data_IF_936733373982
#
_entry.id   IF_936733373982
#
_cell.length_a   1.000
_cell.length_b   1.000
_cell.length_c   1.000
_cell.angle_alpha   90.00
_cell.angle_beta   90.00
_cell.angle_gamma   90.00
#
_symmetry.space_group_name_H-M   'P 1'
#
loop_
_entity.id
_entity.type
_entity.pdbx_description
1 polymer ?
#
# COMPACT_ATOMS: atom_id res chain seq x y z
N UNK A 1 31.53 38.54 21.85
CA UNK A 1 31.72 38.08 20.73
C UNK A 1 30.83 37.10 21.14
N UNK A 2 29.55 36.57 20.63
CA UNK A 2 29.02 35.07 20.75
C UNK A 2 29.64 34.30 19.65
N UNK A 3 30.00 33.20 20.37
CA UNK A 3 30.17 31.69 19.96
C UNK A 3 28.50 31.33 18.84
N UNK A 4 29.00 30.95 17.44
CA UNK A 4 27.84 30.21 17.02
C UNK A 4 28.65 28.54 17.37
N UNK A 5 27.83 28.24 17.69
CA UNK A 5 27.65 26.53 18.26
C UNK A 5 27.35 26.15 16.91
N UNK A 6 28.14 25.65 15.84
CA UNK A 6 27.60 25.10 14.58
C UNK A 6 27.03 23.47 14.80
N UNK A 7 25.99 22.88 14.76
CA UNK A 7 25.65 21.92 15.25
C UNK A 7 25.65 21.28 14.34
N UNK A 8 26.28 20.38 14.22
CA UNK A 8 26.92 19.19 12.82
C UNK A 8 25.71 18.66 12.78
N UNK A 9 24.70 18.48 12.54
CA UNK A 9 23.62 17.71 12.92
C UNK A 9 23.66 16.03 11.48
N UNK A 10 24.85 14.74 11.97
CA UNK A 10 25.48 13.95 11.28
C UNK A 10 24.01 13.02 11.18
N UNK A 11 23.28 13.49 10.02
CA UNK A 11 21.96 12.04 10.24
C UNK A 11 22.69 10.91 9.64
N UNK A 12 22.91 10.20 10.26
CA UNK A 12 22.91 8.72 10.42
C UNK A 12 21.87 8.11 9.52
N UNK A 13 21.80 8.02 8.05
CA UNK A 13 20.88 7.54 7.61
C UNK A 13 21.67 5.78 7.52
N UNK A 14 20.99 5.12 8.17
CA UNK A 14 20.61 4.23 8.19
C UNK A 14 20.17 3.17 6.78
N UNK A 15 21.46 2.87 6.45
CA UNK A 15 20.88 2.10 5.02
C UNK A 15 20.61 1.03 5.29
N UNK A 16 19.30 0.86 5.34
CA UNK A 16 18.64 -0.46 5.75
C UNK A 16 19.10 -1.19 3.96
N UNK A 17 20.10 -2.34 4.47
CA UNK A 17 20.23 -3.34 3.44
C UNK A 17 18.89 -4.46 3.44
N UNK A 18 18.34 -4.50 2.60
CA UNK A 18 17.52 -5.47 1.83
C UNK A 18 17.92 -6.69 1.25
N UNK A 19 18.43 -7.73 2.23
CA UNK A 19 18.46 -9.02 2.05
C UNK A 19 17.80 -10.18 1.35
N UNK A 20 18.14 -11.35 1.06
CA UNK A 20 17.01 -12.71 0.48
C UNK A 20 16.54 -13.01 1.77
N UNK A 21 16.93 -12.68 3.31
CA UNK A 21 15.89 -12.90 4.22
C UNK A 21 14.41 -12.39 4.16
N UNK A 22 15.01 -10.57 4.07
CA UNK A 22 13.75 -9.77 3.39
C UNK A 22 13.13 -10.60 2.99
N UNK A 23 13.01 -10.74 1.72
CA UNK A 23 12.27 -11.19 0.65
C UNK A 23 11.18 -12.51 0.74
N UNK A 24 11.59 -13.19 1.72
CA UNK A 24 11.23 -14.21 2.19
C UNK A 24 10.45 -13.96 2.96
N UNK A 25 10.39 -13.18 3.87
CA UNK A 25 9.22 -12.55 4.97
C UNK A 25 8.06 -12.02 4.24
N UNK A 26 8.17 -11.71 2.89
CA UNK A 26 7.14 -11.04 2.37
C UNK A 26 6.01 -11.99 2.35
N UNK A 27 6.69 -13.00 1.74
CA UNK A 27 5.41 -14.27 1.29
C UNK A 27 4.25 -14.22 2.64
N UNK A 28 3.40 -14.56 2.01
CA UNK A 28 1.87 -15.05 3.19
C UNK A 28 0.60 -13.77 2.65
N UNK A 29 -0.02 -13.56 3.75
CA UNK A 29 -0.99 -13.02 3.42
C UNK A 29 -0.64 -11.85 4.73
N UNK A 30 -1.59 -10.24 4.68
CA UNK A 30 -1.06 -8.86 4.66
C UNK A 30 -2.38 -8.19 4.54
N UNK A 31 -2.94 -7.80 6.05
CA UNK A 31 -3.60 -6.73 6.48
C UNK A 31 -3.02 -5.27 6.25
N UNK A 32 -2.72 -4.46 4.86
CA UNK A 32 -2.46 -3.21 4.75
C UNK A 32 -3.78 -2.09 4.72
N UNK A 33 -5.04 -2.64 5.86
CA UNK A 33 -5.96 -1.99 5.75
C UNK A 33 -5.72 -0.48 6.60
N UNK A 34 -6.56 0.60 5.96
CA UNK A 34 -6.50 1.78 6.49
C UNK A 34 -7.54 2.76 6.95
N UNK A 35 -7.57 2.99 7.88
CA UNK A 35 -9.10 4.05 8.36
C UNK A 35 -8.65 5.25 8.62
N UNK A 36 -9.39 6.33 8.03
CA UNK A 36 -9.33 7.61 8.34
C UNK A 36 -10.49 8.47 8.68
N UNK A 37 -10.40 9.17 9.88
CA UNK A 37 -11.70 10.05 10.36
C UNK A 37 -11.21 11.48 10.25
N UNK A 38 -12.32 12.46 9.58
CA UNK A 38 -12.29 13.45 9.70
C UNK A 38 -13.60 14.23 10.09
N UNK A 39 -13.68 14.91 11.32
CA UNK A 39 -14.43 15.14 11.31
C UNK A 39 -15.73 14.53 11.56
N UNK A 40 -17.11 14.46 10.84
CA UNK A 40 -18.16 13.79 9.90
C UNK A 40 -18.25 12.67 9.12
N UNK A 41 -16.97 12.61 8.32
CA UNK A 41 -16.13 11.83 7.44
C UNK A 41 -15.51 10.70 7.94
N UNK A 42 -15.80 9.47 7.04
CA UNK A 42 -14.68 7.96 7.39
C UNK A 42 -14.12 7.87 6.11
N UNK A 43 -13.18 7.48 5.74
CA UNK A 43 -12.78 6.72 4.96
C UNK A 43 -12.26 5.31 4.70
N UNK A 44 -12.70 4.34 4.53
CA UNK A 44 -12.10 2.72 4.99
C UNK A 44 -10.91 2.18 3.76
N UNK A 45 -10.54 2.24 3.61
CA UNK A 45 -9.57 1.44 2.89
C UNK A 45 -9.33 0.02 2.98
N UNK A 46 -9.80 -1.37 2.83
CA UNK A 46 -9.41 -2.47 2.92
C UNK A 46 -9.02 -3.16 2.16
N UNK A 47 -7.52 -3.71 2.35
CA UNK A 47 -6.41 -4.01 1.37
C UNK A 47 -5.77 -5.18 1.89
N UNK A 48 -6.31 -6.62 1.79
CA UNK A 48 -5.42 -8.19 1.93
C UNK A 48 -4.69 -8.50 0.67
N UNK A 49 -3.09 -8.04 0.76
CA UNK A 49 -2.02 -8.45 -0.55
C UNK A 49 -1.95 -10.06 -0.08
N UNK A 50 -1.95 -10.91 -1.11
CA UNK A 50 -1.07 -12.17 -0.79
C UNK A 50 -0.22 -12.38 -1.80
N UNK A 51 1.47 -12.64 -1.39
CA UNK A 51 2.70 -12.90 -1.93
C UNK A 51 2.66 -14.10 -2.03
N UNK A 52 3.21 -14.33 -3.15
CA UNK A 52 3.70 -15.91 -3.80
C UNK A 52 5.62 -15.25 -4.05
N UNK A 53 6.03 -15.49 -3.17
CA UNK A 53 7.70 -14.90 -3.53
C UNK A 53 8.45 -16.00 -4.47
N UNK A 54 8.02 -17.26 -4.39
CA UNK A 54 8.51 -17.98 -5.41
C UNK A 54 8.29 -18.12 -7.30
N UNK A 55 6.87 -17.59 -7.04
CA UNK A 55 6.77 -17.06 -8.75
C UNK A 55 6.45 -15.83 -9.13
N UNK A 56 6.94 -14.86 -7.95
CA UNK A 56 6.90 -13.08 -7.78
C UNK A 56 5.49 -12.91 -8.21
N UNK A 57 4.25 -13.57 -7.71
CA UNK A 57 2.75 -13.27 -7.72
C UNK A 57 2.40 -12.43 -6.72
N UNK A 58 1.16 -12.07 -6.85
CA UNK A 58 0.67 -11.69 -6.18
C UNK A 58 -0.92 -11.21 -6.13
N UNK A 59 -1.82 -11.58 -5.64
CA UNK A 59 -3.13 -11.30 -5.55
C UNK A 59 -3.51 -10.20 -4.22
N UNK A 60 -4.24 -9.09 -4.76
CA UNK A 60 -5.09 -8.22 -3.88
C UNK A 60 -6.85 -8.12 -3.59
N UNK A 61 -7.16 -8.48 -2.63
CA UNK A 61 -8.95 -8.40 -2.36
C UNK A 61 -8.41 -6.99 -1.33
N UNK A 62 -9.85 -6.12 -1.43
CA UNK A 62 -10.28 -5.24 -0.65
C UNK A 62 -11.39 -3.95 -0.98
N UNK A 63 -11.59 -3.36 -0.35
CA UNK A 63 -12.88 -2.29 -0.41
C UNK A 63 -12.78 -0.86 -0.18
N UNK A 64 -13.20 -0.22 -0.57
CA UNK A 64 -13.19 1.27 -0.71
C UNK A 64 -14.80 2.02 -0.28
N UNK A 65 -14.94 2.64 0.94
CA UNK A 65 -16.08 2.93 1.35
C UNK A 65 -15.42 4.04 2.18
N UNK A 66 -16.62 5.64 1.60
CA UNK A 66 -16.62 6.82 1.66
C UNK A 66 -17.95 7.00 3.01
N UNK A 67 -17.91 7.06 3.94
CA UNK A 67 -19.19 7.73 5.20
C UNK A 67 -19.04 8.90 5.22
N UNK A 68 -20.50 9.58 5.60
CA UNK A 68 -20.67 10.96 5.98
C UNK A 68 -21.25 10.09 7.22
N UNK A 69 -21.10 10.50 8.53
CA UNK A 69 -21.40 10.00 9.31
C UNK A 69 -22.22 8.35 9.48
N UNK A 70 -22.63 8.05 9.65
CA UNK A 70 -23.25 6.58 9.51
C UNK A 70 -23.83 6.08 8.36
N UNK A 71 -23.75 6.97 7.33
CA UNK A 71 -24.49 6.62 6.03
C UNK A 71 -23.23 6.60 5.12
N UNK A 72 -23.32 5.52 4.33
CA UNK A 72 -22.57 5.24 2.96
C UNK A 72 -22.74 6.63 2.16
N UNK A 73 -21.67 6.95 1.45
CA UNK A 73 -21.72 7.54 0.69
C UNK A 73 -21.38 6.86 -0.77
N UNK A 74 -20.66 6.11 -0.79
CA UNK A 74 -20.22 4.93 -1.68
C UNK A 74 -19.06 3.78 -1.35
N UNK A 75 -19.66 2.82 -1.37
CA UNK A 75 -18.82 1.55 -1.33
C UNK A 75 -18.59 0.32 -2.03
N UNK A 76 -17.42 0.52 -3.04
CA UNK A 76 -17.16 -0.29 -3.86
C UNK A 76 -15.94 -1.45 -3.31
N UNK A 77 -15.54 -2.93 -4.04
CA UNK A 77 -14.78 -4.31 -3.59
C UNK A 77 -14.17 -4.11 -4.96
N UNK A 78 -12.86 -4.74 -4.81
CA UNK A 78 -11.94 -4.58 -5.95
C UNK A 78 -10.93 -5.95 -5.73
N UNK A 79 -10.81 -6.48 -6.54
CA UNK A 79 -10.02 -7.69 -6.46
C UNK A 79 -9.10 -7.65 -7.92
N UNK A 80 -7.61 -7.41 -7.58
CA UNK A 80 -6.43 -7.67 -8.64
C UNK A 80 -5.78 -8.79 -8.54
N UNK A 81 -4.63 -8.89 -9.63
CA UNK A 81 -3.84 -10.08 -9.63
C UNK A 81 -2.56 -9.21 -10.31
N UNK A 82 -1.35 -9.96 -10.36
CA UNK A 82 -0.40 -9.48 -11.20
C UNK A 82 1.04 -10.26 -10.47
N UNK A 83 2.15 -9.55 -11.15
CA UNK A 83 3.57 -9.84 -10.88
C UNK A 83 4.13 -8.55 -9.83
N UNK A 84 5.22 -9.17 -9.39
CA UNK A 84 6.14 -7.90 -8.74
C UNK A 84 7.50 -8.36 -9.00
N UNK A 85 8.31 -6.82 -9.19
CA UNK A 85 9.69 -7.49 -8.87
C UNK A 85 10.23 -6.67 -7.69
N UNK A 86 11.83 -6.92 -7.01
CA UNK A 86 11.99 -6.46 -6.13
C UNK A 86 13.75 -6.43 -6.53
N UNK A 87 13.82 -5.09 -6.17
CA UNK A 87 15.55 -4.21 -6.69
C UNK A 87 15.93 -3.68 -5.29
N UNK A 88 17.14 -3.73 -5.06
CA UNK A 88 17.54 -2.80 -3.55
C UNK A 88 16.47 -2.73 -2.40
N UNK A 89 15.21 -3.70 -2.04
CA UNK A 89 13.87 -3.69 -1.37
C UNK A 89 13.19 -2.95 -1.87
N UNK A 90 13.25 -2.32 -3.24
CA UNK A 90 12.00 -1.58 -3.80
C UNK A 90 10.97 -2.51 -4.68
N UNK A 91 9.88 -2.45 -3.91
CA UNK A 91 8.93 -3.33 -4.52
C UNK A 91 8.28 -2.98 -5.80
N UNK A 92 7.78 -3.07 -7.14
CA UNK A 92 7.25 -3.12 -8.14
C UNK A 92 5.77 -3.89 -8.88
N UNK A 93 4.76 -3.83 -8.43
CA UNK A 93 4.12 -4.27 -8.91
C UNK A 93 3.40 -4.00 -9.77
N UNK A 94 3.08 -5.06 -10.77
CA UNK A 94 2.36 -5.01 -12.29
C UNK A 94 1.36 -5.49 -12.38
N UNK A 95 0.13 -4.75 -12.43
CA UNK A 95 -1.25 -5.56 -12.34
C UNK A 95 -1.66 -6.15 -13.38
N UNK A 96 -1.78 -7.22 -13.95
CA UNK A 96 -2.68 -8.27 -14.47
C UNK A 96 -4.18 -8.09 -15.05
N UNK A 97 -4.72 -7.91 -14.01
CA UNK A 97 -6.45 -8.25 -13.77
C UNK A 97 -6.57 -7.58 -12.28
N UNK A 98 -7.45 -6.34 -12.59
CA UNK A 98 -8.12 -5.61 -11.73
C UNK A 98 -9.93 -5.82 -12.10
N UNK A 99 -10.46 -6.65 -10.89
CA UNK A 99 -11.83 -5.83 -11.15
C UNK A 99 -12.23 -5.65 -10.17
N UNK A 100 -13.35 -4.73 -10.25
CA UNK A 100 -14.18 -3.78 -9.11
C UNK A 100 -15.61 -3.87 -9.29
N UNK A 101 -16.25 -3.87 -8.38
CA UNK A 101 -17.76 -3.67 -8.36
C UNK A 101 -18.27 -2.54 -7.23
N UNK A 102 -19.30 -2.05 -7.18
CA UNK A 102 -20.07 -1.36 -6.83
C UNK A 102 -20.74 -2.30 -5.62
N UNK A 103 -20.60 -1.84 -4.32
CA UNK A 103 -21.60 -2.36 -3.53
C UNK A 103 -22.49 -1.63 -3.28
N UNK A 104 -22.12 -0.37 -3.06
CA UNK A 104 -23.19 0.53 -2.43
C UNK A 104 -22.83 2.33 -2.93
N UNK A 105 -24.05 2.97 -3.12
CA UNK A 105 -24.08 4.58 -3.11
C UNK A 105 -23.91 4.75 -4.80
N UNK A 106 -23.63 6.30 -4.74
CA UNK A 106 -24.06 6.70 -5.98
C UNK A 106 -23.16 6.72 -7.18
N UNK A 107 -21.43 5.96 -7.29
CA UNK A 107 -20.86 5.88 -8.02
C UNK A 107 -20.35 5.91 -9.52
N UNK A 108 -20.31 6.61 -10.04
CA UNK A 108 -20.48 6.65 -11.59
C UNK A 108 -19.51 5.23 -12.59
N UNK A 109 -20.09 4.57 -12.72
CA UNK A 109 -19.41 3.21 -13.47
C UNK A 109 -18.03 3.68 -14.43
N UNK A 110 -18.03 5.04 -14.87
CA UNK A 110 -16.65 5.49 -15.52
C UNK A 110 -15.67 6.00 -14.28
N UNK A 111 -16.09 6.24 -12.75
CA UNK A 111 -15.13 6.41 -12.17
C UNK A 111 -14.46 5.02 -11.68
N UNK A 112 -15.67 3.88 -11.15
CA UNK A 112 -14.96 2.46 -10.90
C UNK A 112 -13.77 1.83 -12.11
N UNK A 113 -14.40 2.19 -13.42
CA UNK A 113 -13.37 2.27 -14.98
C UNK A 113 -12.19 2.75 -14.65
N UNK A 114 -12.00 4.19 -14.12
CA UNK A 114 -10.82 4.60 -13.64
C UNK A 114 -10.16 4.42 -12.61
N UNK A 115 -10.42 3.95 -11.81
CA UNK A 115 -9.93 3.00 -10.45
C UNK A 115 -9.39 1.93 -11.11
N UNK A 116 -9.62 1.05 -11.80
CA UNK A 116 -9.43 0.02 -12.68
C UNK A 116 -8.31 0.06 -13.30
N UNK A 117 -8.20 0.83 -14.65
CA UNK A 117 -7.32 1.58 -15.01
C UNK A 117 -6.14 1.79 -14.48
N UNK A 118 -5.96 2.80 -13.74
CA UNK A 118 -5.46 3.34 -12.59
C UNK A 118 -4.76 2.14 -12.05
N UNK A 119 -5.10 1.26 -11.47
CA UNK A 119 -3.99 0.23 -10.89
C UNK A 119 -3.41 -0.55 -12.10
N UNK A 120 -4.16 -0.78 -13.41
CA UNK A 120 -3.46 -1.35 -14.35
C UNK A 120 -2.43 -0.99 -15.28
N UNK A 121 -2.30 0.42 -14.72
CA UNK A 121 -1.11 1.71 -15.42
C UNK A 121 -0.95 1.68 -14.40
N UNK A 122 -0.72 1.33 -12.95
CA UNK A 122 0.00 1.73 -12.07
C UNK A 122 2.00 1.88 -12.19
N UNK A 123 2.69 2.84 -11.93
CA UNK A 123 3.60 2.63 -11.93
C UNK A 123 4.76 2.94 -10.32
N UNK A 124 3.94 2.62 -9.64
CA UNK A 124 4.09 3.09 -8.05
C UNK A 124 5.24 1.77 -7.99
N UNK A 125 6.08 2.29 -6.58
CA UNK A 125 7.06 1.41 -6.32
C UNK A 125 7.18 1.97 -5.06
N UNK A 126 7.64 0.49 -4.24
CA UNK A 126 7.16 0.69 -2.39
C UNK A 126 8.53 0.38 -2.03
N UNK A 127 9.41 0.91 -1.11
CA UNK A 127 10.37 0.80 -0.54
C UNK A 127 9.96 0.14 0.65
N UNK A 128 10.50 -0.75 1.07
CA UNK A 128 10.64 -1.63 2.11
C UNK A 128 11.06 -1.09 3.34
N UNK A 129 10.83 -0.29 4.60
CA UNK A 129 11.85 0.01 5.63
C UNK A 129 11.85 -0.77 6.32
N UNK A 130 10.95 -1.56 6.87
CA UNK A 130 10.95 -2.49 8.07
C UNK A 130 10.13 -3.84 7.47
N UNK A 131 10.63 -5.01 7.91
CA UNK A 131 9.94 -6.22 7.65
C UNK A 131 10.80 -7.68 8.54
N UNK A 132 9.57 -7.84 9.31
CA UNK A 132 9.85 -9.20 10.37
C UNK A 132 8.19 -10.59 9.84
N UNK A 133 8.17 -11.22 10.75
CA UNK A 133 6.81 -12.26 10.79
C UNK A 133 5.67 -11.42 11.32
N UNK A 134 5.58 -10.29 11.84
CA UNK A 134 4.75 -9.75 11.94
C UNK A 134 4.07 -8.55 11.18
N UNK A 135 5.13 -7.64 10.95
CA UNK A 135 4.57 -6.09 10.31
C UNK A 135 5.76 -5.93 8.96
N UNK A 136 4.98 -5.16 8.31
CA UNK A 136 5.90 -4.65 6.84
C UNK A 136 5.41 -3.49 7.01
N UNK A 137 6.80 -2.07 6.51
CA UNK A 137 6.55 -0.87 6.81
C UNK A 137 7.03 -0.63 5.77
N UNK A 138 6.38 0.12 4.40
CA UNK A 138 6.79 0.52 3.16
C UNK A 138 6.47 1.58 3.12
N UNK A 139 7.20 2.51 1.87
CA UNK A 139 7.25 3.67 1.65
C UNK A 139 6.65 4.08 0.09
N UNK A 140 5.40 4.38 -0.36
CA UNK A 140 5.46 4.50 -1.51
C UNK A 140 5.98 6.07 -2.00
N UNK A 141 6.94 5.38 -3.07
CA UNK A 141 8.24 6.12 -3.43
C UNK A 141 7.11 7.45 -4.21
N UNK A 142 5.94 7.35 -4.67
CA UNK A 142 5.12 8.18 -5.42
C UNK A 142 4.87 9.40 -4.97
N UNK A 143 4.35 9.46 -3.46
CA UNK A 143 3.81 10.23 -3.04
C UNK A 143 4.73 10.40 -1.31
N UNK A 144 5.52 9.64 -1.12
CA UNK A 144 6.41 9.45 0.27
C UNK A 144 5.82 9.25 1.46
N UNK A 145 4.26 8.73 1.12
CA UNK A 145 3.12 8.16 2.41
C UNK A 145 3.97 6.69 2.77
N UNK A 146 4.15 6.52 4.35
CA UNK A 146 4.41 5.21 4.72
C UNK A 146 2.98 4.66 4.92
N UNK A 147 2.97 3.32 4.55
CA UNK A 147 1.76 2.06 5.09
C UNK A 147 2.77 1.12 6.14
N UNK A 148 2.08 0.93 7.20
CA UNK A 148 2.46 -0.22 7.53
C UNK A 148 1.51 -1.82 7.75
N UNK A 149 1.25 -2.65 7.21
CA UNK A 149 0.65 -3.75 6.73
C UNK A 149 1.31 -4.91 8.10
N UNK A 150 -0.07 -5.73 8.19
CA UNK A 150 0.13 -6.52 9.44
C UNK A 150 -0.02 -8.11 8.87
N UNK A 151 0.53 -9.34 9.06
CA UNK A 151 0.53 -10.12 8.70
C UNK A 151 -0.65 -10.77 9.32
N UNK A 152 -1.25 -11.89 8.62
CA UNK A 152 -2.27 -12.36 8.85
C UNK A 152 -2.19 -14.22 8.34
#
# INVERSE_FOLDING_TARGET
MKKFLTFILILFTSFYSFSSTDISLISGKWDCSVRIEEGSFSSYFKIIDSYNVESYKFTSEGSVALKYKSTSIFEFEFQSQGTFTVEGGVFKPIFTEVDVELVSGDMLESELNKFKNDLLNSKRSYKTLKINNKERTVLDLTDNSESTCLKI
#
